data_IF_291850792855
#
_entry.id   IF_291850792855
#
_cell.length_a   1.000
_cell.length_b   1.000
_cell.length_c   1.000
_cell.angle_alpha   90.00
_cell.angle_beta   90.00
_cell.angle_gamma   90.00
#
_symmetry.space_group_name_H-M   'P 1'
#
loop_
_entity.id
_entity.type
_entity.pdbx_description
1 polymer ?
#
# COMPACT_ATOMS: atom_id res chain seq x y z
N UNK A 1 -3.61 -12.01 15.27
CA UNK A 1 -3.49 -10.84 13.94
C UNK A 1 -3.36 -9.29 14.81
N UNK A 2 -2.26 -8.43 13.99
CA UNK A 2 -1.94 -7.56 14.61
C UNK A 2 -2.61 -6.19 13.21
N UNK A 3 -3.34 -5.22 13.98
CA UNK A 3 -3.53 -4.27 13.28
C UNK A 3 -2.55 -2.70 13.96
N UNK A 4 -1.68 -2.04 12.83
CA UNK A 4 -0.56 -1.56 12.82
C UNK A 4 -2.03 0.07 12.24
N UNK A 5 -2.19 0.34 13.26
CA UNK A 5 -2.62 2.31 12.17
C UNK A 5 -1.46 3.38 12.27
N UNK A 6 -1.28 3.89 10.43
CA UNK A 6 -0.29 4.76 10.48
C UNK A 6 -1.44 5.84 10.23
N UNK A 7 -1.39 7.21 11.25
CA UNK A 7 -1.99 8.59 10.47
C UNK A 7 -1.29 9.56 9.90
N UNK A 8 -2.04 9.95 8.36
CA UNK A 8 -1.87 10.64 8.03
C UNK A 8 -1.61 12.11 8.16
N UNK A 9 -0.45 12.59 8.16
CA UNK A 9 -0.05 13.99 8.55
C UNK A 9 -0.92 14.75 7.95
N UNK A 10 -1.03 16.24 8.69
CA UNK A 10 -2.01 17.47 8.39
C UNK A 10 -3.24 17.24 8.53
N UNK A 11 -3.57 16.04 9.36
CA UNK A 11 -5.27 16.69 9.85
C UNK A 11 -6.10 17.58 9.93
N UNK A 12 -7.06 17.49 9.06
CA UNK A 12 -8.02 18.95 9.64
C UNK A 12 -8.81 19.09 11.24
N UNK A 13 -8.96 20.02 11.16
CA UNK A 13 -9.64 19.71 12.73
C UNK A 13 -11.12 18.94 12.67
N UNK A 14 -11.61 18.33 13.48
CA UNK A 14 -12.29 17.30 13.24
C UNK A 14 -11.83 15.90 12.38
N UNK A 15 -11.10 15.95 12.05
CA UNK A 15 -10.87 14.38 11.12
C UNK A 15 -9.73 14.40 11.08
N UNK A 16 -9.44 12.83 11.25
CA UNK A 16 -7.97 11.84 11.32
C UNK A 16 -8.40 10.73 9.95
N UNK A 17 -7.22 10.78 9.64
CA UNK A 17 -6.79 9.75 8.44
C UNK A 17 -5.81 8.86 8.46
N UNK A 18 -6.31 7.54 8.77
CA UNK A 18 -5.35 6.74 9.26
C UNK A 18 -5.34 5.49 8.45
N UNK A 19 -3.88 5.06 7.79
CA UNK A 19 -4.14 3.96 6.84
C UNK A 19 -3.69 2.37 7.77
N UNK A 20 -4.43 1.49 7.55
CA UNK A 20 -4.72 0.41 8.40
C UNK A 20 -4.18 -0.58 7.84
N UNK A 21 -3.19 -1.15 8.58
CA UNK A 21 -2.48 -2.80 7.89
C UNK A 21 -3.01 -3.87 8.85
N UNK A 22 -3.44 -4.68 8.56
CA UNK A 22 -4.00 -6.18 9.27
C UNK A 22 -2.69 -7.28 8.67
N UNK A 23 -1.83 -7.79 9.85
CA UNK A 23 -0.99 -8.38 9.79
C UNK A 23 -1.17 -9.72 10.54
N UNK A 24 -1.27 -10.59 9.40
CA UNK A 24 -1.22 -12.40 9.81
C UNK A 24 0.11 -12.95 9.52
N UNK A 25 -0.31 -14.10 10.26
CA UNK A 25 0.69 -15.16 10.99
C UNK A 25 2.44 -14.90 10.92
N UNK A 26 3.09 -15.70 10.90
CA UNK A 26 5.01 -15.03 10.85
C UNK A 26 5.85 -16.15 10.09
N UNK A 27 6.91 -15.81 10.16
CA UNK A 27 7.65 -16.30 8.94
C UNK A 27 8.53 -15.25 8.25
N UNK A 28 9.62 -15.79 7.52
CA UNK A 28 10.08 -14.77 6.49
C UNK A 28 10.21 -14.42 5.33
N UNK A 29 8.65 -15.12 4.90
CA UNK A 29 7.77 -14.81 3.54
C UNK A 29 6.77 -13.76 3.58
N UNK A 30 6.51 -12.94 2.96
CA UNK A 30 5.27 -11.70 3.20
C UNK A 30 5.23 -11.28 2.05
N UNK A 31 3.71 -11.59 1.94
CA UNK A 31 3.09 -11.18 0.93
C UNK A 31 2.26 -9.67 1.73
N UNK A 32 1.87 -8.62 0.71
CA UNK A 32 1.50 -7.48 0.66
C UNK A 32 0.34 -7.36 0.11
N UNK A 33 -0.91 -7.14 0.66
CA UNK A 33 -2.11 -6.76 -0.68
C UNK A 33 -2.71 -5.67 -0.28
N UNK A 34 -3.48 -5.00 -1.01
CA UNK A 34 -3.84 -3.60 -0.83
C UNK A 34 -5.14 -3.74 -1.51
N UNK A 35 -5.67 -2.68 -1.35
CA UNK A 35 -7.02 -2.70 -2.06
C UNK A 35 -7.88 -0.75 -2.10
N UNK A 36 -8.73 -0.59 -3.24
CA UNK A 36 -9.14 0.73 -3.19
C UNK A 36 -8.10 1.78 -3.19
N UNK A 37 -7.25 1.69 -3.76
CA UNK A 37 -6.34 2.82 -4.51
C UNK A 37 -7.00 3.97 -4.88
N UNK A 38 -7.71 3.71 -5.69
CA UNK A 38 -9.15 3.93 -6.65
C UNK A 38 -9.77 4.00 -5.16
N UNK A 39 -10.45 4.72 -4.62
CA UNK A 39 -11.07 4.47 -3.50
C UNK A 39 -12.81 4.31 -4.30
N UNK A 40 -13.21 4.91 -5.36
CA UNK A 40 -13.95 4.37 -5.78
C UNK A 40 -14.26 3.06 -6.65
N UNK A 41 -13.34 2.19 -6.21
CA UNK A 41 -13.52 0.94 -6.96
C UNK A 41 -13.72 -0.26 -5.88
N UNK A 42 -14.95 0.40 -4.94
CA UNK A 42 -16.00 -0.72 -3.96
C UNK A 42 -15.28 -2.70 -4.54
N UNK A 43 -15.85 -3.10 -5.25
CA UNK A 43 -15.00 -4.39 -5.66
C UNK A 43 -14.03 -5.08 -4.64
N UNK A 44 -12.63 -4.32 -5.04
CA UNK A 44 -11.80 -4.72 -4.35
C UNK A 44 -11.74 -4.45 -2.86
N UNK A 45 -12.06 -3.57 -2.38
CA UNK A 45 -12.53 -3.18 -0.62
C UNK A 45 -13.38 -3.89 -0.01
N UNK A 46 -14.25 -5.03 -1.00
CA UNK A 46 -15.28 -5.48 -0.35
C UNK A 46 -14.28 -7.18 -0.16
N UNK A 47 -13.60 -7.00 -1.44
CA UNK A 47 -12.86 -7.94 -1.42
C UNK A 47 -11.58 -8.54 -0.41
N UNK A 48 -11.19 -7.47 0.16
CA UNK A 48 -10.53 -7.46 1.15
C UNK A 48 -10.96 -7.60 2.11
N UNK A 49 -11.99 -7.37 2.24
CA UNK A 49 -13.12 -7.01 3.46
C UNK A 49 -13.01 -8.93 3.90
N UNK A 50 -13.41 -9.37 2.74
CA UNK A 50 -13.75 -10.68 3.21
C UNK A 50 -12.08 -11.61 3.46
N UNK A 51 -11.38 -11.62 2.21
CA UNK A 51 -10.05 -11.72 2.63
C UNK A 51 -9.60 -11.41 4.09
N UNK A 52 -9.86 -10.39 4.77
CA UNK A 52 -9.68 -10.04 6.47
C UNK A 52 -10.32 -11.32 7.16
N UNK A 53 -11.44 -11.57 7.05
CA UNK A 53 -11.87 -12.62 8.24
C UNK A 53 -11.18 -13.82 7.86
N UNK A 54 -10.98 -14.38 6.69
CA UNK A 54 -10.47 -15.85 6.04
C UNK A 54 -9.41 -15.70 6.76
N UNK A 55 -8.31 -15.05 6.50
CA UNK A 55 -6.94 -14.90 7.02
C UNK A 55 -6.97 -14.42 8.96
N UNK A 56 -8.26 -14.23 9.50
CA UNK A 56 -8.38 -14.78 10.49
C UNK A 56 -8.72 -16.05 10.89
N UNK A 57 -9.42 -16.52 10.50
CA UNK A 57 -9.66 -18.22 10.44
C UNK A 57 -8.47 -19.18 10.19
N UNK A 58 -7.84 -18.58 9.02
CA UNK A 58 -6.72 -19.02 8.86
C UNK A 58 -5.25 -19.48 9.80
N UNK A 59 -5.79 -18.06 10.65
CA UNK A 59 -4.26 -17.82 11.32
C UNK A 59 -4.63 -18.91 12.76
N UNK A 60 -6.15 -18.63 13.34
CA UNK A 60 -6.25 -19.37 14.14
C UNK A 60 -6.11 -21.01 14.08
N UNK A 61 -6.14 -21.63 13.11
CA UNK A 61 -6.26 -22.73 12.80
C UNK A 61 -4.56 -23.47 13.06
N UNK A 62 -3.47 -22.66 12.71
CA UNK A 62 -2.37 -22.33 12.45
C UNK A 62 -1.98 -22.77 10.84
N UNK A 63 -2.42 -22.23 10.20
CA UNK A 63 -2.57 -22.64 8.72
C UNK A 63 -2.05 -21.58 7.82
N UNK A 64 -1.44 -20.40 8.15
CA UNK A 64 -0.57 -19.34 7.89
C UNK A 64 0.68 -19.78 7.49
N UNK A 65 1.68 -19.83 6.52
CA UNK A 65 2.63 -19.58 6.17
C UNK A 65 3.45 -18.44 5.92
N UNK A 66 4.04 -18.02 6.66
CA UNK A 66 4.54 -16.56 6.06
C UNK A 66 3.55 -15.86 7.00
N UNK A 67 4.15 -14.27 6.36
CA UNK A 67 3.45 -13.32 6.84
C UNK A 67 2.48 -12.80 5.64
N UNK A 68 1.34 -12.17 6.09
CA UNK A 68 0.37 -11.33 5.44
C UNK A 68 -0.36 -10.28 5.71
N UNK A 69 0.40 -8.74 4.86
CA UNK A 69 -0.25 -7.89 5.59
C UNK A 69 -1.03 -7.46 4.10
N UNK A 70 -2.06 -7.24 5.00
CA UNK A 70 -3.82 -6.62 4.48
C UNK A 70 -3.94 -5.13 4.82
N UNK A 71 -4.05 -4.44 3.59
CA UNK A 71 -4.48 -3.05 3.55
C UNK A 71 -6.18 -2.79 2.93
N UNK A 72 -6.80 -3.23 3.59
CA UNK A 72 -8.38 -3.21 3.01
C UNK A 72 -8.58 -1.69 2.42
N UNK A 73 -8.52 -0.98 2.72
CA UNK A 73 -8.49 0.77 2.75
C UNK A 73 -7.04 1.39 2.52
N UNK A 74 -6.42 1.04 0.95
CA UNK A 74 -5.02 1.75 0.33
C UNK A 74 -4.88 3.43 0.78
N UNK A 75 -6.58 4.37 0.39
CA UNK A 75 -6.51 5.81 0.22
C UNK A 75 -7.72 5.86 1.10
N UNK A 76 -7.51 6.36 2.41
CA UNK A 76 -8.67 6.87 3.17
C UNK A 76 -8.96 8.36 2.88
N UNK A 77 -7.86 9.57 1.69
CA UNK A 77 -8.45 10.45 1.33
C UNK A 77 -9.29 10.41 0.33
N UNK A 78 -9.08 9.75 -0.57
CA UNK A 78 -9.70 9.37 -1.80
C UNK A 78 -11.48 8.76 -1.73
N UNK A 79 -11.43 8.01 -0.27
CA UNK A 79 -12.40 7.91 -0.15
C UNK A 79 -13.61 8.76 0.82
N UNK A 80 -12.98 9.65 1.80
CA UNK A 80 -13.82 10.77 1.93
C UNK A 80 -13.83 12.06 0.43
N UNK A 81 -13.48 11.86 -0.36
CA UNK A 81 -13.64 12.82 -1.34
C UNK A 81 -15.49 12.66 -1.80
N UNK A 82 -16.30 13.51 -2.13
CA UNK A 82 -17.49 13.89 -2.45
C UNK A 82 -17.42 14.99 -2.71
N UNK A 83 -17.86 15.32 -4.14
CA UNK A 83 -18.33 16.37 -4.31
C UNK A 83 -19.82 16.46 -5.33
N UNK A 84 -20.04 17.66 -4.90
CA UNK A 84 -21.98 17.64 -5.45
C UNK A 84 -22.71 16.35 -5.22
N UNK A 85 -22.66 15.52 -4.05
CA UNK A 85 -23.45 14.20 -3.70
C UNK A 85 -22.15 12.99 -4.70
N UNK A 86 -21.15 13.17 -6.03
CA UNK A 86 -20.59 12.16 -6.36
C UNK A 86 -19.27 12.19 -5.35
N UNK A 87 -18.90 10.76 -4.86
CA UNK A 87 -17.63 10.11 -4.70
C UNK A 87 -16.87 10.37 -5.68
N UNK A 88 -15.60 10.81 -5.39
CA UNK A 88 -14.25 11.46 -6.47
C UNK A 88 -12.92 10.80 -5.74
N UNK A 89 -13.43 8.92 -6.04
CA UNK A 89 -12.37 8.14 -5.26
C UNK A 89 -10.90 8.26 -6.26
N UNK A 90 -10.53 8.84 -7.55
CA UNK A 90 -9.93 7.92 -8.44
C UNK A 90 -8.65 9.47 -8.00
N UNK A 91 -8.91 10.23 -8.19
CA UNK A 91 -8.26 11.76 -8.37
C UNK A 91 -7.93 12.54 -7.15
N UNK A 92 -6.96 12.88 -6.63
CA UNK A 92 -6.79 13.90 -5.73
C UNK A 92 -7.53 15.12 -5.50
N UNK A 93 -8.70 15.65 -5.47
CA UNK A 93 -9.36 17.22 -5.36
C UNK A 93 -8.12 17.77 -5.36
N UNK A 94 -7.69 18.18 -4.48
CA UNK A 94 -6.51 19.38 -4.24
C UNK A 94 -5.39 19.53 -5.01
N UNK A 95 -4.98 18.65 -5.74
CA UNK A 95 -3.88 18.33 -6.89
C UNK A 95 -4.15 18.30 -8.37
N UNK A 96 -5.54 17.58 -8.53
CA UNK A 96 -5.88 16.93 -9.68
C UNK A 96 -5.01 15.48 -10.12
N UNK A 97 -4.19 14.98 -9.20
CA UNK A 97 -3.54 13.95 -9.23
C UNK A 97 -4.26 12.55 -9.33
N UNK A 98 -3.89 11.55 -9.99
CA UNK A 98 -4.60 10.16 -9.96
C UNK A 98 -3.91 9.74 -8.92
N UNK A 99 -4.56 8.70 -7.93
CA UNK A 99 -4.27 8.61 -6.49
C UNK A 99 -3.31 7.11 -7.46
N UNK A 100 -2.81 6.29 -8.24
CA UNK A 100 -2.28 5.38 -8.76
C UNK A 100 -1.10 6.17 -9.54
N UNK A 101 -0.96 7.24 -9.90
CA UNK A 101 0.06 7.64 -10.03
C UNK A 101 1.62 8.60 -8.90
N UNK A 102 2.17 8.87 -9.65
CA UNK A 102 3.76 9.91 -9.27
C UNK A 102 3.85 9.35 -7.80
N UNK A 103 3.98 7.54 -7.64
CA UNK A 103 4.95 7.19 -6.55
C UNK A 103 6.43 7.44 -6.85
N UNK A 104 6.87 7.56 -5.84
CA UNK A 104 8.32 7.90 -5.74
C UNK A 104 9.40 6.75 -6.57
N UNK A 105 10.05 7.54 -7.18
CA UNK A 105 10.92 6.25 -8.51
C UNK A 105 11.83 6.23 -7.39
N UNK A 106 12.60 4.90 -7.32
CA UNK A 106 13.38 4.21 -6.28
C UNK A 106 14.75 3.58 -7.09
N UNK A 107 13.83 3.09 -8.39
CA UNK A 107 14.83 2.29 -9.20
C UNK A 107 16.30 2.84 -9.51
N UNK A 108 16.16 3.76 -9.69
CA UNK A 108 17.56 4.70 -10.15
C UNK A 108 18.59 4.93 -8.94
N UNK A 109 18.08 5.94 -8.06
CA UNK A 109 18.59 5.76 -6.47
C UNK A 109 19.40 4.77 -6.17
N UNK A 110 18.31 3.45 -6.36
CA UNK A 110 18.76 2.23 -5.72
C UNK A 110 19.31 1.34 -6.47
N UNK A 111 20.03 1.35 -7.87
CA UNK A 111 21.18 1.08 -8.63
C UNK A 111 21.93 2.14 -8.87
N UNK A 112 22.09 3.50 -8.61
CA UNK A 112 23.59 4.21 -8.15
C UNK A 112 24.25 3.86 -6.61
N UNK A 113 23.28 3.60 -5.71
CA UNK A 113 23.47 3.10 -4.27
C UNK A 113 24.38 1.45 -4.43
N UNK A 114 24.36 0.60 -5.03
CA UNK A 114 24.14 -1.09 -4.85
C UNK A 114 24.57 -1.50 -6.46
N UNK A 115 24.64 -0.47 -7.56
CA UNK A 115 25.22 -1.08 -8.89
C UNK A 115 26.46 -2.43 -8.64
N UNK A 116 27.17 -2.18 -8.29
CA UNK A 116 28.24 -2.94 -8.09
C UNK A 116 28.29 -4.45 -7.00
N UNK A 117 27.67 -4.10 -6.37
CA UNK A 117 27.41 -5.15 -5.10
C UNK A 117 27.05 -5.97 -5.73
N UNK A 118 25.93 -6.30 -6.61
CA UNK A 118 25.29 -7.32 -6.81
C UNK A 118 25.80 -8.71 -7.19
N UNK A 119 25.57 -9.67 -6.82
CA UNK A 119 26.38 -11.02 -6.87
C UNK A 119 25.84 -12.10 -8.02
N UNK A 120 26.22 -13.49 -7.95
CA UNK A 120 25.53 -14.67 -8.24
C UNK A 120 24.08 -14.67 -7.37
N UNK A 121 24.46 -14.31 -6.16
CA UNK A 121 23.94 -14.98 -5.56
C UNK A 121 21.89 -14.61 -5.25
N UNK A 122 21.06 -14.62 -6.19
CA UNK A 122 20.02 -13.95 -6.43
C UNK A 122 19.31 -13.40 -5.08
N UNK A 123 19.32 -14.36 -3.48
CA UNK A 123 18.87 -14.26 -2.51
C UNK A 123 19.54 -13.40 -1.95
N UNK A 124 20.78 -12.84 -2.09
CA UNK A 124 21.42 -11.80 -1.41
C UNK A 124 21.00 -10.67 -1.48
N UNK A 125 21.31 -10.80 -3.19
CA UNK A 125 20.60 -9.69 -3.75
C UNK A 125 19.28 -8.61 -3.85
N UNK A 126 18.49 -9.57 -3.41
CA UNK A 126 17.38 -9.81 -3.40
C UNK A 126 16.82 -8.74 -1.56
N UNK A 127 17.66 -9.30 -0.56
CA UNK A 127 17.97 -8.54 0.62
C UNK A 127 18.71 -6.82 0.44
N UNK A 128 19.35 -6.86 -0.22
CA UNK A 128 20.58 -5.56 -0.52
C UNK A 128 20.09 -4.85 -1.40
N UNK A 129 18.66 -5.07 -2.48
CA UNK A 129 17.70 -4.40 -2.74
C UNK A 129 16.94 -3.90 -1.80
N UNK A 130 16.37 -4.55 -1.46
CA UNK A 130 14.80 -3.70 -0.56
C UNK A 130 15.33 -3.15 0.41
N UNK A 131 16.62 -3.91 1.12
CA UNK A 131 17.45 -2.76 2.53
C UNK A 131 17.48 -1.44 2.19
N UNK A 132 18.62 -1.26 0.97
CA UNK A 132 18.66 -0.37 0.12
C UNK A 132 17.55 0.62 -0.39
N UNK A 133 15.92 -0.02 -1.05
CA UNK A 133 14.62 0.67 -1.21
C UNK A 133 14.48 1.75 -0.07
N UNK A 134 14.45 0.66 1.61
CA UNK A 134 14.42 1.29 2.66
C UNK A 134 14.78 2.33 2.86
N UNK A 135 16.12 2.40 2.46
CA UNK A 135 17.37 3.64 2.72
C UNK A 135 16.83 4.87 2.27
N UNK A 136 16.91 4.57 0.80
CA UNK A 136 16.04 5.53 0.08
C UNK A 136 15.12 6.29 0.27
N UNK A 137 13.87 5.92 1.02
CA UNK A 137 12.42 5.90 1.24
C UNK A 137 12.87 6.63 2.68
N UNK A 138 13.77 6.41 3.55
CA UNK A 138 14.42 6.66 4.79
C UNK A 138 14.80 8.03 4.58
N UNK A 139 15.94 8.23 3.74
CA UNK A 139 16.65 9.36 3.74
C UNK A 139 15.76 10.66 2.59
N UNK A 140 14.34 10.28 1.76
CA UNK A 140 13.44 11.37 1.47
C UNK A 140 13.05 12.38 2.34
N UNK A 141 13.06 13.69 1.93
CA UNK A 141 12.37 15.01 2.81
C UNK A 141 11.05 14.52 3.35
N UNK A 142 10.47 15.19 4.35
CA UNK A 142 9.23 15.07 5.09
C UNK A 142 8.22 15.13 3.97
N UNK A 143 7.12 14.34 3.62
CA UNK A 143 6.26 14.70 2.61
C UNK A 143 5.54 15.84 2.91
N UNK A 144 5.35 16.36 1.34
CA UNK A 144 4.73 17.74 1.55
C UNK A 144 2.94 17.79 1.24
N UNK A 145 2.57 16.23 1.55
CA UNK A 145 1.29 16.15 1.59
C UNK A 145 0.83 15.13 1.78
N UNK A 146 -0.59 14.46 2.30
CA UNK A 146 -1.12 13.45 2.70
C UNK A 146 -1.08 12.56 1.57
N UNK A 147 -1.12 12.80 0.12
CA UNK A 147 -1.19 11.97 -0.83
C UNK A 147 0.20 11.18 -1.05
N UNK A 148 1.19 12.04 -0.54
CA UNK A 148 3.06 12.00 -0.64
C UNK A 148 2.93 10.89 0.60
N UNK A 149 2.41 11.15 1.75
CA UNK A 149 3.11 10.25 2.95
C UNK A 149 1.74 9.43 2.69
N UNK A 150 0.99 9.09 2.31
CA UNK A 150 -0.20 7.78 1.75
C UNK A 150 0.78 6.76 0.62
N UNK A 151 1.56 7.69 0.11
CA UNK A 151 2.14 7.26 -1.44
C UNK A 151 3.01 6.17 -0.83
N UNK A 152 4.38 6.94 0.02
CA UNK A 152 5.57 6.57 1.02
C UNK A 152 5.32 5.33 1.67
N UNK A 153 3.87 5.28 2.71
CA UNK A 153 4.09 3.91 3.59
C UNK A 153 3.25 3.23 2.57
N UNK A 154 2.35 2.88 1.85
CA UNK A 154 2.14 2.02 0.69
C UNK A 154 3.24 1.42 -0.16
N UNK A 155 3.71 2.27 -0.89
CA UNK A 155 5.28 2.22 -1.19
C UNK A 155 6.47 1.13 -0.11
N UNK A 156 6.70 1.60 1.02
CA UNK A 156 7.44 0.64 1.72
C UNK A 156 6.86 -0.16 1.98
N UNK A 157 5.58 -0.79 2.38
CA UNK A 157 4.90 -2.31 2.78
C UNK A 157 5.22 -2.91 1.15
N UNK A 158 5.01 -2.53 0.51
CA UNK A 158 5.32 -3.12 -1.43
C UNK A 158 6.40 -3.58 -1.29
N UNK A 159 7.67 -2.67 -0.90
CA UNK A 159 8.97 -3.11 -1.31
C UNK A 159 9.56 -4.11 -0.27
N UNK A 160 8.86 -3.92 0.71
CA UNK A 160 9.61 -5.48 1.38
C UNK A 160 8.42 -6.59 1.47
N UNK A 161 7.87 -6.96 0.45
CA UNK A 161 6.73 -8.41 0.04
C UNK A 161 7.77 -9.00 -0.81
N UNK A 162 7.48 -10.37 -0.58
CA UNK A 162 7.93 -11.00 -1.59
C UNK A 162 7.18 -10.92 -3.23
N UNK A 163 6.08 -10.64 -2.63
CA UNK A 163 4.89 -11.05 -3.63
C UNK A 163 3.52 -9.61 -2.90
N UNK A 164 3.41 -8.05 -3.76
CA UNK A 164 2.25 -7.70 -3.57
C UNK A 164 1.38 -8.12 -4.74
N UNK A 165 0.14 -7.33 -4.19
CA UNK A 165 -0.90 -7.62 -5.06
C UNK A 165 -1.70 -5.92 -4.72
N UNK A 166 -1.82 -5.67 -5.91
CA UNK A 166 -3.42 -4.65 -5.95
C UNK A 166 -4.44 -4.57 -6.67
N UNK A 167 -5.69 -4.76 -5.39
CA UNK A 167 -6.76 -5.08 -5.39
C UNK A 167 -7.67 -4.30 -6.40
N UNK A 168 -7.71 -3.81 -7.95
CA UNK A 168 -8.78 -3.25 -8.42
C UNK A 168 -9.92 -3.63 -9.46
N UNK A 169 -10.55 -3.30 -9.53
CA UNK A 169 -11.90 -3.72 -10.81
C UNK A 169 -11.52 -2.22 -12.24
N UNK A 170 -11.84 -3.13 -13.14
CA UNK A 170 -11.76 -2.42 -14.28
C UNK A 170 -12.98 -1.76 -14.43
N UNK A 171 -13.76 -0.56 -14.83
CA UNK A 171 -15.09 -0.55 -15.47
C UNK A 171 -15.41 -1.05 -16.23
N UNK A 172 -16.52 -1.80 -15.88
CA UNK A 172 -17.18 -2.75 -16.63
C UNK A 172 -17.95 -1.79 -17.58
N UNK A 173 -17.47 -1.44 -18.65
CA UNK A 173 -18.59 -0.76 -19.54
C UNK A 173 -19.81 -1.80 -19.78
N UNK A 174 -20.47 -1.33 -19.13
CA UNK A 174 -21.83 -1.55 -19.14
C UNK A 174 -22.76 -0.80 -20.31
N UNK A 175 -22.31 -1.21 -21.72
CA UNK A 175 -23.17 -1.04 -22.36
C UNK A 175 -24.75 -1.47 -22.30
N UNK A 176 -25.44 -0.23 -21.73
CA UNK A 176 -26.81 -0.13 -21.80
C UNK A 176 -27.39 -0.15 -23.55
#
# INVERSE_FOLDING_TARGET
MQRIDHSLPWSHLGTERTLSVFRYGAGTRKVYIQASLHADELPGMRTAWELKKRLAELESNGQLQGVIELVPVANPIGLDQHLQGSHMGRFELGSGKNFNRSFVELSAPVAELIGDQLGGDAQANIVLIRQTMGQVLDGLPAPLSQLEAMHRLLLRHACEADITLDLHCGQCCGKA
#
